data_IF_314088699931
#
_entry.id   IF_314088699931
#
_cell.length_a   1.000
_cell.length_b   1.000
_cell.length_c   1.000
_cell.angle_alpha   90.00
_cell.angle_beta   90.00
_cell.angle_gamma   90.00
#
_symmetry.space_group_name_H-M   'P 1'
#
loop_
_entity.id
_entity.type
_entity.pdbx_description
1 polymer ?
#
# COMPACT_ATOMS: atom_id res chain seq x y z
N UNK A 1 5.67 30.21 -4.98
CA UNK A 1 5.61 28.76 -5.69
C UNK A 1 4.83 27.97 -5.25
N UNK A 2 4.43 27.20 -6.18
CA UNK A 2 3.02 26.51 -6.14
C UNK A 2 3.44 24.79 -6.00
N UNK A 3 3.31 23.98 -5.58
CA UNK A 3 3.50 22.53 -5.55
C UNK A 3 2.32 22.17 -6.24
N UNK A 4 2.75 21.00 -7.42
CA UNK A 4 2.00 20.54 -8.37
C UNK A 4 2.20 18.67 -8.00
N UNK A 5 0.86 18.26 -7.73
CA UNK A 5 0.85 16.90 -7.55
C UNK A 5 1.25 16.28 -8.70
N UNK A 6 0.64 16.62 -9.70
CA UNK A 6 0.64 15.79 -11.03
C UNK A 6 1.88 15.75 -11.28
N UNK A 7 2.57 16.91 -11.13
CA UNK A 7 4.09 16.81 -11.64
C UNK A 7 4.99 16.36 -10.67
N UNK A 8 4.67 16.11 -9.48
CA UNK A 8 5.60 15.22 -8.36
C UNK A 8 5.19 13.72 -8.85
N UNK A 9 3.91 13.23 -8.98
CA UNK A 9 3.80 11.81 -9.47
C UNK A 9 3.98 11.60 -10.89
N UNK A 10 4.57 12.45 -11.60
CA UNK A 10 5.67 12.20 -12.99
C UNK A 10 7.11 11.70 -12.51
N UNK A 11 7.53 12.31 -11.33
CA UNK A 11 8.98 11.36 -10.96
C UNK A 11 8.83 10.23 -10.90
N UNK A 12 9.53 9.26 -10.92
CA UNK A 12 10.40 7.99 -11.19
C UNK A 12 11.56 8.18 -10.56
N UNK A 13 12.16 8.83 -9.83
CA UNK A 13 13.07 8.62 -9.10
C UNK A 13 12.76 7.31 -7.82
N UNK A 14 13.61 6.44 -7.87
CA UNK A 14 13.50 5.43 -7.13
C UNK A 14 13.66 5.59 -5.65
N UNK A 15 13.04 5.14 -4.69
CA UNK A 15 13.09 5.13 -3.43
C UNK A 15 13.61 4.03 -3.16
N UNK A 16 14.67 3.93 -2.34
CA UNK A 16 15.64 2.79 -1.43
C UNK A 16 14.82 1.81 -0.96
N UNK A 17 14.37 0.52 -1.37
CA UNK A 17 13.32 0.37 -0.12
C UNK A 17 13.94 -0.47 0.81
N UNK A 18 15.24 -0.71 1.09
CA UNK A 18 16.31 -0.97 1.99
C UNK A 18 16.15 -0.40 3.60
N UNK A 19 15.11 1.20 3.05
CA UNK A 19 14.73 1.59 4.14
C UNK A 19 13.62 1.39 4.49
N UNK A 20 12.67 0.33 3.98
CA UNK A 20 11.66 0.10 4.38
C UNK A 20 11.88 -1.50 5.61
N UNK A 21 13.22 -1.79 5.43
CA UNK A 21 13.21 -2.85 5.95
C UNK A 21 12.05 -3.95 5.78
N UNK A 22 11.69 -4.80 7.03
CA UNK A 22 11.02 -5.96 6.62
C UNK A 22 9.24 -5.64 6.75
N UNK A 23 8.02 -6.10 6.06
CA UNK A 23 6.89 -5.52 5.27
C UNK A 23 6.26 -6.69 6.08
N UNK A 24 5.05 -6.20 6.48
CA UNK A 24 4.15 -7.13 7.32
C UNK A 24 2.89 -6.28 6.80
N UNK A 25 1.75 -7.34 5.68
CA UNK A 25 0.57 -6.97 5.15
C UNK A 25 -0.02 -7.04 6.40
N UNK A 26 -1.05 -5.47 6.19
CA UNK A 26 -1.97 -5.24 7.21
C UNK A 26 -3.57 -5.28 6.38
N UNK A 27 -3.96 -4.77 4.99
CA UNK A 27 -4.90 -5.17 4.52
C UNK A 27 -4.98 -4.43 2.70
N UNK A 28 -6.06 -4.44 2.12
CA UNK A 28 -6.34 -3.72 1.48
C UNK A 28 -6.95 -2.51 1.51
N UNK A 29 -6.61 -1.63 1.09
CA UNK A 29 -7.15 -0.07 0.50
C UNK A 29 -8.16 -0.78 -0.61
N UNK A 30 -9.54 -0.43 -0.33
CA UNK A 30 -10.21 -0.72 -1.71
C UNK A 30 -10.69 1.11 -2.41
N UNK A 31 -10.33 1.08 -4.20
CA UNK A 31 -11.70 2.21 -4.25
C UNK A 31 -12.98 1.60 -4.86
N UNK A 32 -13.49 2.51 -5.48
CA UNK A 32 -15.35 2.12 -6.48
C UNK A 32 -15.29 2.37 -6.99
N UNK A 33 -15.26 1.96 -8.54
CA UNK A 33 -16.07 2.33 -9.73
C UNK A 33 -17.17 2.34 -9.89
N UNK A 34 -17.69 2.75 -10.26
CA UNK A 34 -19.43 2.43 -10.40
C UNK A 34 -19.06 2.52 -12.06
N UNK A 35 -19.55 1.34 -12.18
CA UNK A 35 -19.35 0.56 -13.89
C UNK A 35 -20.39 1.16 -15.15
N UNK A 36 -20.24 0.92 -16.21
CA UNK A 36 -21.30 1.27 -16.96
C UNK A 36 -22.66 1.22 -16.87
N UNK A 37 -22.90 0.04 -15.97
CA UNK A 37 -24.15 -0.45 -15.63
C UNK A 37 -24.65 -0.23 -14.64
N UNK A 38 -23.81 0.56 -13.63
CA UNK A 38 -24.08 0.74 -12.18
C UNK A 38 -23.93 -0.13 -11.75
N UNK A 39 -23.35 -1.14 -11.56
CA UNK A 39 -22.58 -1.96 -10.55
C UNK A 39 -21.42 -1.02 -9.48
N UNK A 40 -21.17 -1.30 -8.57
CA UNK A 40 -19.94 -1.03 -7.73
C UNK A 40 -19.09 -2.30 -7.72
N UNK A 41 -17.97 -1.89 -8.59
CA UNK A 41 -16.84 -2.98 -9.06
C UNK A 41 -15.76 -2.24 -7.31
N UNK A 42 -15.34 -3.08 -6.66
CA UNK A 42 -14.56 -2.85 -5.47
C UNK A 42 -13.14 -3.04 -6.28
N UNK A 43 -12.16 -2.27 -6.37
CA UNK A 43 -11.17 -2.74 -6.76
C UNK A 43 -9.56 -2.40 -5.71
N UNK A 44 -8.60 -2.91 -5.08
CA UNK A 44 -7.52 -2.89 -4.68
C UNK A 44 -6.72 -1.62 -5.05
N UNK A 45 -6.60 -0.44 -4.67
CA UNK A 45 -5.45 0.49 -5.32
C UNK A 45 -4.44 1.01 -4.57
N UNK A 46 -4.79 0.05 -3.54
CA UNK A 46 -3.67 0.45 -2.31
C UNK A 46 -3.39 -0.94 -1.52
N UNK A 47 -2.49 -1.05 -1.06
CA UNK A 47 -2.05 -2.11 0.38
C UNK A 47 -1.50 -1.51 1.51
N UNK A 48 -1.73 -1.09 2.81
CA UNK A 48 -1.03 -1.16 4.10
C UNK A 48 -0.50 -1.95 4.55
N UNK A 49 1.06 -1.55 4.70
CA UNK A 49 1.81 -2.77 5.19
C UNK A 49 3.19 -1.84 6.43
N UNK A 50 2.97 -2.92 7.75
CA UNK A 50 3.66 -2.40 8.66
C UNK A 50 5.36 -2.32 8.24
N UNK A 51 5.82 -1.90 8.39
CA UNK A 51 7.45 -1.35 8.14
C UNK A 51 7.96 -1.48 9.81
N UNK A 52 8.49 -2.61 9.53
CA UNK A 52 9.54 -2.61 10.54
C UNK A 52 11.08 -1.58 11.38
N UNK A 53 11.11 -0.91 10.26
CA UNK A 53 12.32 -0.15 10.20
C UNK A 53 11.77 1.52 10.09
N UNK A 54 10.94 1.79 9.63
CA UNK A 54 9.87 3.05 10.27
C UNK A 54 8.95 2.85 11.20
N UNK A 55 8.48 2.02 11.87
CA UNK A 55 7.68 1.29 12.71
C UNK A 55 6.73 1.64 12.80
N UNK A 56 6.26 1.93 11.45
CA UNK A 56 4.70 2.53 11.09
C UNK A 56 4.37 1.94 10.03
N UNK A 57 2.78 2.15 9.92
CA UNK A 57 2.13 1.67 8.79
C UNK A 57 2.10 2.06 7.37
N UNK A 58 2.64 2.37 5.93
CA UNK A 58 2.93 3.03 4.88
C UNK A 58 1.57 2.31 3.86
N UNK A 59 1.54 3.20 2.88
CA UNK A 59 0.70 2.72 1.90
C UNK A 59 0.98 2.69 0.65
N UNK A 60 1.83 1.23 -0.04
CA UNK A 60 1.70 0.91 -1.11
C UNK A 60 0.59 1.15 -2.43
N UNK A 61 0.90 2.10 -3.93
CA UNK A 61 -0.36 2.12 -4.76
C UNK A 61 0.64 1.06 -5.58
N UNK A 62 -0.56 0.38 -5.78
CA UNK A 62 -0.64 -1.08 -6.80
C UNK A 62 -0.89 -0.48 -8.24
N UNK A 63 -0.28 -0.91 -9.13
CA UNK A 63 -0.40 -1.10 -10.11
C UNK A 63 -1.79 -0.75 -10.55
N UNK A 64 -2.07 -0.19 -12.11
CA UNK A 64 -3.78 -0.22 -12.31
C UNK A 64 -3.93 -1.52 -13.01
N UNK A 65 -5.48 -2.31 -12.54
CA UNK A 65 -6.27 -3.48 -12.94
C UNK A 65 -5.23 -4.72 -11.92
N UNK A 66 -4.17 -4.52 -11.41
CA UNK A 66 -3.98 -5.08 -10.47
C UNK A 66 -5.23 -6.24 -9.65
N UNK A 67 -4.86 -7.59 -9.94
CA UNK A 67 -5.29 -8.47 -9.07
C UNK A 67 -4.78 -9.09 -7.90
N UNK A 68 -5.46 -9.02 -6.65
CA UNK A 68 -4.46 -9.04 -5.47
C UNK A 68 -4.70 -10.93 -5.44
N UNK A 69 -3.74 -11.76 -5.03
CA UNK A 69 -3.81 -13.11 -4.82
C UNK A 69 -4.18 -12.76 -3.40
N UNK A 70 -4.92 -13.94 -2.68
CA UNK A 70 -5.25 -13.74 -0.96
C UNK A 70 -3.90 -13.47 -0.22
N UNK A 71 -3.56 -12.70 0.59
CA UNK A 71 -2.46 -12.51 1.31
C UNK A 71 -2.73 -12.13 2.57
N UNK A 72 -2.37 -13.47 3.38
CA UNK A 72 -3.38 -13.24 4.88
C UNK A 72 -2.38 -12.34 5.86
N UNK A 73 -3.60 -11.87 6.77
CA UNK A 73 -2.96 -10.95 7.36
C UNK A 73 -1.96 -10.69 8.09
N UNK A 74 -0.91 -9.70 8.29
CA UNK A 74 0.22 -10.11 8.99
C UNK A 74 0.86 -11.30 8.43
N UNK A 75 1.49 -11.53 7.08
CA UNK A 75 2.41 -11.88 6.09
C UNK A 75 3.38 -11.23 5.64
N UNK A 76 4.35 -11.86 5.84
CA UNK A 76 5.71 -10.84 5.18
C UNK A 76 5.36 -11.12 4.20
N UNK A 77 5.56 -9.90 3.28
CA UNK A 77 6.09 -9.57 1.96
C UNK A 77 6.67 -8.94 1.44
N UNK A 78 7.30 -9.47 0.20
CA UNK A 78 8.74 -8.31 -0.43
C UNK A 78 7.63 -7.14 -1.99
N UNK A 79 8.13 -6.26 -2.36
CA UNK A 79 7.83 -5.54 -2.86
C UNK A 79 8.55 -6.04 -4.24
N UNK A 80 7.89 -6.00 -5.35
CA UNK A 80 8.88 -6.58 -6.77
C UNK A 80 8.90 -5.28 -7.67
N UNK A 81 10.24 -5.47 -8.06
CA UNK A 81 10.46 -3.97 -8.88
C UNK A 81 10.81 -2.96 -7.90
N UNK A 82 10.79 -1.79 -9.00
CA UNK A 82 10.94 -0.56 -7.93
C UNK A 82 9.77 0.52 -7.14
N UNK A 83 9.83 0.99 -6.47
CA UNK A 83 9.39 1.71 -5.63
C UNK A 83 9.57 3.33 -6.01
N UNK A 84 8.13 4.53 -6.28
CA UNK A 84 8.83 5.80 -6.34
C UNK A 84 7.59 6.08 -5.18
N UNK A 85 7.93 7.33 -4.44
CA UNK A 85 6.91 8.36 -3.53
C UNK A 85 5.53 8.58 -5.26
N UNK A 86 4.59 8.82 -4.11
CA UNK A 86 3.68 9.01 -5.23
C UNK A 86 2.47 9.50 -3.78
N UNK A 87 1.49 11.05 -4.78
CA UNK A 87 0.69 11.42 -3.71
C UNK A 87 -0.70 11.47 -4.48
N UNK A 88 -1.73 10.71 -3.77
CA UNK A 88 -2.75 10.39 -4.16
C UNK A 88 -3.92 11.23 -3.25
N UNK A 89 -5.11 11.62 -3.74
CA UNK A 89 -6.16 12.60 -2.64
C UNK A 89 -7.05 11.47 -2.75
N UNK A 90 -8.04 11.96 -2.26
CA UNK A 90 -9.29 11.52 -1.90
C UNK A 90 -9.97 12.48 -1.03
N UNK A 91 -11.64 11.85 -1.17
CA UNK A 91 -12.34 13.00 -0.19
C UNK A 91 -12.93 11.92 1.06
N UNK A 92 -12.60 13.02 1.77
CA UNK A 92 -12.96 13.11 3.24
C UNK A 92 -14.16 13.41 3.72
N UNK A 93 -15.42 12.93 4.39
CA UNK A 93 -16.45 13.30 5.17
C UNK A 93 -15.98 13.45 6.79
N UNK A 94 -16.04 14.56 7.08
CA UNK A 94 -15.65 15.03 7.98
C UNK A 94 -16.82 15.71 8.93
N UNK A 95 -17.24 15.10 10.01
CA UNK A 95 -18.42 14.73 10.78
C UNK A 95 -17.85 15.73 12.13
N UNK A 96 -18.20 16.41 12.08
CA UNK A 96 -18.03 17.89 13.84
C UNK A 96 -19.51 17.13 14.33
N UNK A 97 -19.26 17.63 15.99
CA UNK A 97 -20.18 17.57 16.39
C UNK A 97 -20.91 19.15 16.72
N UNK A 98 -22.72 18.70 16.28
CA UNK A 98 -23.75 20.07 15.66
C UNK A 98 -23.49 20.53 14.36
N UNK A 99 -22.71 19.85 13.53
CA UNK A 99 -22.23 20.44 12.20
C UNK A 99 -22.69 19.45 10.30
N UNK A 100 -23.62 19.98 9.77
CA UNK A 100 -23.53 18.98 8.94
C UNK A 100 -22.27 18.46 8.33
N UNK A 101 -22.34 16.71 7.93
CA UNK A 101 -21.45 16.50 7.11
C UNK A 101 -20.98 17.47 6.37
N UNK A 102 -19.42 17.13 5.96
CA UNK A 102 -19.04 17.90 4.63
C UNK A 102 -17.83 17.19 4.21
N UNK A 103 -17.32 17.30 3.02
CA UNK A 103 -16.25 16.72 2.11
C UNK A 103 -15.41 17.47 1.93
N UNK A 104 -14.10 17.10 2.56
CA UNK A 104 -12.63 17.79 1.73
C UNK A 104 -11.94 16.59 1.20
N UNK A 105 -11.59 17.58 0.44
CA UNK A 105 -10.43 16.79 -0.44
C UNK A 105 -9.08 16.76 0.67
N UNK A 106 -8.59 15.53 0.65
CA UNK A 106 -7.22 15.23 1.51
C UNK A 106 -6.46 14.47 0.56
N UNK A 107 -5.24 14.55 1.12
CA UNK A 107 -4.04 14.03 0.57
C UNK A 107 -3.64 12.54 1.39
N UNK A 108 -3.22 11.93 0.61
CA UNK A 108 -2.50 10.77 1.17
C UNK A 108 -0.85 10.28 0.58
N UNK A 109 0.16 10.02 1.77
CA UNK A 109 1.29 9.35 0.57
C UNK A 109 1.36 8.39 0.59
N UNK A 110 2.06 7.65 -0.59
CA UNK A 110 2.47 6.20 -0.92
C UNK A 110 3.28 6.07 -1.49
N UNK A 111 4.12 4.64 -1.65
CA UNK A 111 5.37 3.80 -2.33
C UNK A 111 3.92 3.38 -3.67
N UNK A 112 4.32 4.19 -4.84
CA UNK A 112 4.23 3.26 -6.30
C UNK A 112 4.51 2.34 -6.36
N UNK A 113 4.43 1.25 -6.73
CA UNK A 113 5.39 -0.48 -6.44
C UNK A 113 4.89 -0.77 -7.78
N UNK A 114 5.93 -1.48 -8.53
CA UNK A 114 5.50 -2.59 -9.70
C UNK A 114 4.60 -3.88 -9.26
N UNK A 115 4.72 -4.49 -7.90
CA UNK A 115 3.80 -5.16 -7.00
C UNK A 115 3.99 -5.73 -5.76
N UNK A 116 3.89 -6.56 -5.57
CA UNK A 116 4.01 -7.48 -4.20
C UNK A 116 4.15 -8.76 -4.20
N UNK A 117 4.89 -9.51 -3.40
CA UNK A 117 4.49 -11.40 -3.33
C UNK A 117 5.20 -11.27 -1.83
N UNK A 118 3.90 -12.66 -1.46
CA UNK A 118 4.43 -13.03 -0.07
C UNK A 118 5.90 -13.90 -0.20
N UNK A 119 6.55 -13.42 0.99
CA UNK A 119 8.20 -13.73 1.26
C UNK A 119 7.92 -15.19 1.30
N UNK A 120 9.50 -15.39 0.97
CA UNK A 120 9.19 -16.98 1.50
C UNK A 120 9.47 -17.27 2.62
N UNK A 121 8.69 -18.29 2.93
CA UNK A 121 8.71 -18.75 4.90
C UNK A 121 9.83 -19.23 4.49
N UNK A 122 10.50 -18.95 6.04
CA UNK A 122 11.76 -19.19 6.68
C UNK A 122 12.12 -20.61 6.56
N UNK A 123 13.08 -21.50 5.58
CA UNK A 123 13.49 -22.54 5.75
C UNK A 123 13.44 -23.38 7.26
N UNK A 124 12.58 -23.83 7.87
CA UNK A 124 12.72 -23.90 9.15
C UNK A 124 14.40 -24.21 9.56
N UNK A 125 14.94 -23.72 10.54
CA UNK A 125 16.49 -24.24 11.00
C UNK A 125 16.55 -25.70 10.97
N UNK A 126 17.22 -26.28 10.30
CA UNK A 126 17.42 -27.91 10.78
C UNK A 126 18.02 -27.97 12.14
N UNK A 127 16.98 -28.80 13.17
CA UNK A 127 17.24 -28.96 13.94
C UNK A 127 18.55 -29.50 13.79
N UNK A 128 19.56 -29.05 15.19
CA UNK A 128 20.76 -30.16 15.61
C UNK A 128 20.56 -31.69 15.35
N UNK A 129 21.19 -32.07 14.35
CA UNK A 129 21.65 -33.36 14.83
C UNK A 129 22.33 -33.68 16.06
N UNK A 130 20.99 -34.51 16.84
CA UNK A 130 21.64 -35.16 18.05
C UNK A 130 22.66 -36.32 17.56
N UNK A 131 23.84 -36.17 18.04
CA UNK A 131 24.84 -37.06 18.18
C UNK A 131 24.99 -37.59 19.34
N UNK A 132 24.54 -38.86 19.21
CA UNK A 132 24.66 -40.38 19.81
C UNK A 132 24.26 -39.70 21.64
#
# INVERSE_FOLDING_TARGET
>A
MTFVVEKFNTSTDPYNLANLGKLTFVGFREAFDISEDGEREAHATHIEVFSDKLNDVIGLKLPDGYQPEEVPFMSEIEVIGKASPFIYNFNRTVNQRNTDPYEVRSYGFALRVDGFKKAASPKPDKAPENKG
#
